data_IF_990135654238
#
_entry.id   IF_990135654238
#
_cell.length_a   1.000
_cell.length_b   1.000
_cell.length_c   1.000
_cell.angle_alpha   90.00
_cell.angle_beta   90.00
_cell.angle_gamma   90.00
#
_symmetry.space_group_name_H-M   'P 1'
#
loop_
_entity.id
_entity.type
_entity.pdbx_description
1 polymer ?
#
# COMPACT_ATOMS: atom_id res chain seq x y z
N UNK A 1 4.70 18.31 -9.12
CA UNK A 1 4.37 19.20 -7.87
C UNK A 1 5.55 18.94 -7.22
N UNK A 2 5.64 17.45 -6.63
CA UNK A 2 6.63 16.82 -5.09
C UNK A 2 7.87 17.40 -5.01
N UNK A 3 8.32 17.00 -6.56
CA UNK A 3 9.78 17.18 -6.43
C UNK A 3 9.99 18.79 -6.01
N UNK A 4 9.21 19.82 -6.71
CA UNK A 4 9.48 21.40 -6.06
C UNK A 4 9.29 21.49 -4.84
N UNK A 5 8.12 20.49 -3.83
CA UNK A 5 8.06 20.69 -1.97
C UNK A 5 9.35 20.08 -1.70
N UNK A 6 9.76 19.09 -2.02
CA UNK A 6 11.08 18.61 -1.39
C UNK A 6 12.16 19.76 -1.84
N UNK A 7 12.34 20.50 -2.81
CA UNK A 7 13.88 21.63 -3.24
C UNK A 7 13.30 22.68 -2.15
N UNK A 8 11.82 23.27 -1.94
CA UNK A 8 11.66 24.15 -0.82
C UNK A 8 12.29 23.91 0.41
N UNK A 9 11.43 22.19 1.02
CA UNK A 9 11.71 21.88 2.23
C UNK A 9 13.40 21.72 2.48
N UNK A 10 14.10 21.44 1.42
CA UNK A 10 15.94 21.02 1.67
C UNK A 10 16.73 22.53 1.39
N UNK A 11 15.96 23.80 0.63
CA UNK A 11 16.46 25.02 0.73
C UNK A 11 15.85 25.64 2.12
N UNK A 12 15.05 25.41 2.72
CA UNK A 12 14.42 25.59 3.89
C UNK A 12 15.55 24.85 5.61
N UNK A 13 16.47 23.61 4.88
CA UNK A 13 17.32 23.46 5.95
C UNK A 13 16.65 21.97 6.25
N UNK A 14 15.28 21.44 5.45
CA UNK A 14 15.31 20.08 5.78
C UNK A 14 16.11 18.50 5.22
N UNK A 15 16.54 17.91 5.81
CA UNK A 15 17.98 17.00 5.80
C UNK A 15 17.27 15.81 5.69
N UNK A 16 15.97 15.16 6.22
CA UNK A 16 15.27 14.06 6.50
C UNK A 16 14.16 13.99 5.59
N UNK A 17 13.51 12.91 4.59
CA UNK A 17 12.58 12.62 4.36
C UNK A 17 11.87 11.65 4.10
N UNK A 18 10.52 11.43 4.62
CA UNK A 18 9.82 10.13 4.46
C UNK A 18 8.71 10.27 3.60
N UNK A 19 8.59 9.05 2.90
CA UNK A 19 7.55 9.34 1.74
C UNK A 19 6.87 8.07 1.95
N UNK A 20 5.43 8.37 1.47
CA UNK A 20 4.57 7.10 1.33
C UNK A 20 4.70 6.89 0.04
N UNK A 21 5.08 6.29 -0.51
CA UNK A 21 4.65 5.10 -1.87
C UNK A 21 3.98 4.16 -2.24
N UNK A 22 3.92 3.40 -3.03
CA UNK A 22 2.82 2.59 -3.29
C UNK A 22 3.49 1.17 -4.02
N UNK A 23 2.52 0.14 -3.00
CA UNK A 23 2.93 -1.22 -3.61
C UNK A 23 2.73 -1.66 -5.33
N UNK A 24 1.52 -0.60 -5.69
CA UNK A 24 1.40 -1.02 -7.02
C UNK A 24 2.66 -0.64 -8.31
N UNK A 25 3.04 0.55 -7.52
CA UNK A 25 4.84 0.58 -8.73
C UNK A 25 5.38 -0.68 -9.09
N UNK A 26 5.24 -1.43 -8.47
CA UNK A 26 6.18 -3.16 -8.65
C UNK A 26 5.07 -3.40 -10.49
N UNK A 27 3.64 -2.97 -9.97
CA UNK A 27 2.70 -3.73 -11.28
C UNK A 27 2.91 -4.89 -11.66
N UNK A 28 3.46 -5.43 -12.53
CA UNK A 28 3.66 -6.49 -13.34
C UNK A 28 4.72 -7.56 -13.23
N UNK A 29 5.73 -6.70 -12.22
CA UNK A 29 6.90 -7.42 -11.62
C UNK A 29 6.21 -8.02 -10.36
N UNK A 30 5.26 -7.98 -9.33
CA UNK A 30 4.78 -7.90 -8.15
C UNK A 30 4.42 -9.86 -8.58
N UNK A 31 3.43 -10.02 -9.41
CA UNK A 31 3.11 -11.08 -9.81
C UNK A 31 3.97 -12.48 -9.76
N UNK A 32 4.98 -11.84 -10.16
CA UNK A 32 5.86 -13.29 -10.26
C UNK A 32 6.62 -13.37 -9.05
N UNK A 33 6.21 -12.97 -8.23
CA UNK A 33 7.14 -13.23 -6.53
C UNK A 33 5.96 -13.99 -5.27
N UNK A 34 6.69 -14.73 -5.08
CA UNK A 34 5.57 -15.02 -3.51
C UNK A 34 5.23 -13.89 -2.93
N UNK A 35 6.80 -13.37 -2.58
CA UNK A 35 6.41 -12.40 -1.66
C UNK A 35 7.45 -10.83 -2.24
N UNK A 36 6.87 -9.91 -2.34
CA UNK A 36 7.63 -8.77 -3.24
C UNK A 36 8.84 -8.33 -2.65
N UNK A 37 9.99 -8.15 -3.18
CA UNK A 37 11.18 -7.87 -2.11
C UNK A 37 11.05 -6.18 -2.47
N UNK A 38 11.79 -5.22 -1.73
CA UNK A 38 11.88 -4.10 -2.11
C UNK A 38 12.59 -3.82 -3.48
N UNK A 39 13.36 -4.42 -4.22
CA UNK A 39 14.24 -4.44 -4.90
C UNK A 39 13.49 -5.07 -6.55
N UNK A 40 12.21 -5.40 -6.70
CA UNK A 40 11.76 -5.78 -7.33
C UNK A 40 11.75 -5.25 -8.42
N UNK A 41 11.94 -5.25 -9.45
CA UNK A 41 11.27 -4.31 -10.88
C UNK A 41 10.28 -3.61 -10.76
N UNK A 42 10.52 -2.29 -11.14
CA UNK A 42 9.08 -1.56 -11.48
C UNK A 42 8.76 -1.42 -12.84
N UNK A 43 7.34 -2.24 -12.64
CA UNK A 43 6.55 -2.29 -14.63
C UNK A 43 5.69 -2.01 -14.52
N UNK A 44 4.88 -0.85 -13.89
CA UNK A 44 3.46 -0.37 -13.37
C UNK A 44 2.37 -0.50 -14.60
N UNK A 45 1.70 -0.64 -14.68
CA UNK A 45 0.70 -1.09 -15.90
C UNK A 45 -0.49 -0.06 -16.06
N UNK A 46 -0.85 1.35 -15.02
CA UNK A 46 -1.16 2.24 -14.85
C UNK A 46 -0.78 3.44 -15.05
N UNK A 47 -1.56 4.60 -15.34
CA UNK A 47 -1.08 5.86 -14.94
C UNK A 47 -0.97 6.01 -13.08
N UNK A 48 -1.54 5.88 -12.06
CA UNK A 48 -1.08 5.89 -11.42
C UNK A 48 -0.55 5.41 -10.60
N UNK A 49 -0.11 4.08 -10.86
CA UNK A 49 1.34 3.28 -10.97
C UNK A 49 2.52 3.67 -11.06
N UNK A 50 2.40 4.21 -12.79
CA UNK A 50 3.30 5.01 -13.32
C UNK A 50 3.73 5.94 -12.22
N UNK A 51 3.02 6.91 -12.18
CA UNK A 51 3.58 8.38 -11.80
C UNK A 51 4.13 8.12 -10.07
N UNK A 52 3.57 6.96 -9.61
CA UNK A 52 4.27 6.62 -8.38
C UNK A 52 5.38 6.17 -8.76
N UNK A 53 6.11 5.22 -9.28
CA UNK A 53 7.74 4.51 -9.82
C UNK A 53 7.91 5.81 -10.42
N UNK A 54 7.86 6.73 -11.53
CA UNK A 54 8.38 7.79 -11.56
C UNK A 54 8.75 8.81 -10.15
N UNK A 55 7.87 8.35 -9.59
CA UNK A 55 8.24 9.61 -8.73
C UNK A 55 9.53 9.28 -7.81
N UNK A 56 9.37 7.76 -7.30
CA UNK A 56 10.49 6.83 -6.47
C UNK A 56 11.64 7.19 -7.33
N UNK A 57 11.94 7.45 -8.01
CA UNK A 57 12.96 6.93 -9.16
C UNK A 57 13.73 8.74 -8.52
N UNK A 58 12.58 9.64 -9.07
CA UNK A 58 13.07 10.94 -8.92
C UNK A 58 13.43 11.40 -7.96
N UNK A 59 12.98 10.95 -6.50
CA UNK A 59 13.28 11.05 -5.06
C UNK A 59 14.78 10.37 -4.67
N UNK A 60 14.74 8.61 -5.08
CA UNK A 60 16.47 8.07 -5.18
C UNK A 60 17.49 9.33 -5.66
N UNK A 61 17.11 9.70 -6.93
CA UNK A 61 18.14 10.67 -7.21
C UNK A 61 18.38 12.11 -7.12
N UNK A 62 17.23 12.68 -5.97
CA UNK A 62 17.27 13.91 -5.83
C UNK A 62 18.14 13.64 -4.03
N UNK A 63 17.76 12.46 -3.34
CA UNK A 63 18.34 11.93 -2.03
C UNK A 63 19.80 11.64 -2.39
N UNK A 64 20.65 10.99 -3.38
CA UNK A 64 21.80 11.03 -3.73
C UNK A 64 22.28 12.09 -4.31
N UNK A 65 21.73 13.00 -4.84
CA UNK A 65 22.21 14.51 -5.32
C UNK A 65 22.55 15.17 -4.22
N UNK A 66 21.70 15.17 -3.50
CA UNK A 66 22.00 16.39 -2.25
C UNK A 66 22.01 15.43 -1.04
N UNK A 67 22.79 14.61 -0.74
CA UNK A 67 23.03 14.30 0.36
C UNK A 67 22.24 14.08 1.37
N UNK A 68 20.76 13.72 1.09
CA UNK A 68 19.56 13.69 1.71
C UNK A 68 19.41 12.43 2.42
N UNK A 69 18.73 12.19 3.92
CA UNK A 69 18.12 11.39 3.78
C UNK A 69 16.63 10.81 3.65
N UNK A 70 16.71 9.72 2.89
CA UNK A 70 15.25 9.49 2.40
C UNK A 70 14.87 7.97 2.79
N UNK A 71 13.78 7.79 3.31
CA UNK A 71 13.11 6.70 3.76
C UNK A 71 12.01 6.72 3.08
N UNK A 72 11.74 5.52 1.37
CA UNK A 72 10.03 5.61 1.00
C UNK A 72 10.13 4.00 1.34
N UNK A 73 8.76 4.38 1.59
CA UNK A 73 7.71 2.90 2.03
C UNK A 73 6.96 2.79 0.82
N UNK A 74 6.75 1.59 0.29
CA UNK A 74 5.89 1.12 -0.83
C UNK A 74 4.57 0.78 0.06
N UNK A 75 3.78 1.02 0.71
CA UNK A 75 2.86 0.85 1.43
C UNK A 75 1.60 -0.14 0.53
N UNK A 76 1.66 -1.27 1.35
CA UNK A 76 0.54 -2.46 0.53
C UNK A 76 -0.83 -1.96 1.10
N UNK A 77 -1.85 -2.89 1.10
CA UNK A 77 -3.37 -2.74 1.32
C UNK A 77 -3.75 -2.02 2.13
N UNK A 78 -3.42 -1.11 2.67
CA UNK A 78 -3.86 0.33 3.41
C UNK A 78 -5.81 -0.13 3.70
N UNK A 79 -6.24 -0.26 4.92
CA UNK A 79 -7.37 -0.10 5.10
C UNK A 79 -7.76 0.43 6.49
N UNK A 80 -8.74 1.23 6.82
CA UNK A 80 -9.19 1.81 7.81
C UNK A 80 -10.43 3.09 7.54
N UNK A 81 -10.17 3.92 9.03
CA UNK A 81 -10.98 5.04 8.74
C UNK A 81 -10.33 6.01 7.75
N UNK A 82 -11.05 7.06 7.07
CA UNK A 82 -11.17 7.86 5.71
C UNK A 82 -10.40 7.03 4.43
N UNK A 83 -10.62 6.16 4.41
CA UNK A 83 -10.71 5.12 2.79
C UNK A 83 -12.06 5.50 2.29
N UNK A 84 -11.74 5.76 0.84
CA UNK A 84 -13.36 6.27 -0.16
C UNK A 84 -13.72 5.18 0.00
N UNK A 85 -15.59 5.03 -0.13
CA UNK A 85 -16.35 4.73 0.31
C UNK A 85 -16.66 3.25 -0.72
N UNK A 86 -15.99 3.59 -1.86
CA UNK A 86 -16.08 2.59 -3.05
C UNK A 86 -15.03 1.32 -2.99
N UNK A 87 -13.88 1.40 -1.86
CA UNK A 87 -13.55 0.54 -1.37
C UNK A 87 -13.73 -0.65 -0.80
N UNK A 88 -12.98 -1.51 -0.72
CA UNK A 88 -13.02 -3.13 -0.05
C UNK A 88 -13.59 -2.78 1.57
N UNK A 89 -13.25 -2.43 2.24
CA UNK A 89 -13.34 -2.49 3.69
C UNK A 89 -14.61 -1.09 3.84
N UNK A 90 -14.75 -0.02 3.33
CA UNK A 90 -15.82 0.61 3.98
C UNK A 90 -17.17 0.61 2.82
N UNK A 91 -16.96 -0.23 1.86
CA UNK A 91 -18.21 -0.85 1.59
C UNK A 91 -18.45 -2.35 2.25
N UNK A 92 -17.72 -3.12 2.91
CA UNK A 92 -17.84 -3.97 3.57
C UNK A 92 -18.61 -3.24 4.99
N UNK A 93 -17.79 -2.51 5.54
CA UNK A 93 -18.42 -1.79 6.66
C UNK A 93 -19.84 -1.05 6.50
N UNK A 94 -19.97 -0.78 5.51
CA UNK A 94 -21.43 0.12 4.85
C UNK A 94 -22.60 -0.82 4.95
N UNK A 95 -22.18 -2.23 4.11
CA UNK A 95 -23.25 -2.86 3.68
C UNK A 95 -23.62 -3.67 5.20
N UNK A 96 -22.58 -3.75 6.08
CA UNK A 96 -22.75 -5.01 7.35
C UNK A 96 -23.37 -3.55 8.11
N UNK A 97 -23.71 -2.31 8.43
CA UNK A 97 -24.09 -1.46 9.81
C UNK A 97 -25.20 -1.55 8.82
N UNK A 98 -25.64 -1.09 7.51
CA UNK A 98 -27.15 -1.20 7.07
C UNK A 98 -27.93 -2.22 6.88
N UNK A 99 -27.19 -3.48 7.34
CA UNK A 99 -27.84 -4.67 7.06
C UNK A 99 -28.62 -5.62 5.78
N UNK A 100 -27.83 -4.91 4.75
CA UNK A 100 -27.91 -5.02 3.19
C UNK A 100 -26.96 -6.45 2.63
N UNK A 101 -27.16 -6.95 1.38
CA UNK A 101 -26.23 -8.11 1.34
C UNK A 101 -25.39 -7.49 0.65
N UNK A 102 -24.28 -7.57 0.21
CA UNK A 102 -22.87 -7.54 -0.23
C UNK A 102 -22.35 -8.52 -1.44
N UNK A 103 -22.72 -8.37 -2.44
CA UNK A 103 -22.22 -8.84 -3.51
C UNK A 103 -20.38 -8.77 -3.46
N UNK A 104 -19.57 -10.03 -3.94
CA UNK A 104 -18.34 -9.85 -3.85
C UNK A 104 -17.99 -10.79 -4.62
N UNK A 105 -16.37 -11.34 -5.57
CA UNK A 105 -15.87 -11.94 -6.09
C UNK A 105 -15.75 -13.39 -5.04
N UNK A 106 -15.30 -14.51 -5.21
CA UNK A 106 -14.82 -15.74 -4.30
C UNK A 106 -13.94 -15.25 -3.50
N UNK A 107 -13.25 -14.15 -3.61
CA UNK A 107 -12.43 -13.54 -2.67
C UNK A 107 -10.88 -14.39 -2.59
N UNK A 108 -10.25 -15.51 -3.73
CA UNK A 108 -9.47 -16.04 -3.32
C UNK A 108 -8.33 -15.16 -3.50
N UNK A 109 -8.18 -13.68 -3.68
CA UNK A 109 -7.35 -13.06 -3.95
C UNK A 109 -6.06 -13.22 -2.74
N UNK A 110 -4.99 -13.03 -2.55
CA UNK A 110 -4.14 -13.41 -1.40
C UNK A 110 -3.74 -11.75 -1.28
N UNK A 111 -3.63 -10.80 0.15
CA UNK A 111 -3.12 -9.38 -0.09
C UNK A 111 -2.50 -9.45 1.22
N UNK A 112 -1.55 -8.40 1.66
CA UNK A 112 -1.31 -8.08 2.86
C UNK A 112 -2.05 -6.40 3.33
N UNK A 113 -2.83 -7.03 3.89
CA UNK A 113 -3.89 -5.67 4.81
C UNK A 113 -3.44 -5.13 5.79
N UNK A 114 -2.84 -3.92 5.91
CA UNK A 114 -2.53 -3.10 7.33
C UNK A 114 -3.23 -2.14 7.46
N UNK A 115 -3.55 -1.81 8.91
CA UNK A 115 -4.31 -0.76 9.45
C UNK A 115 -3.42 0.69 8.92
N UNK A 116 -4.62 1.24 8.99
CA UNK A 116 -4.16 2.72 8.58
C UNK A 116 -3.24 3.69 9.75
N UNK A 117 -3.73 3.28 10.91
CA UNK A 117 -3.06 3.70 12.35
C UNK A 117 -1.87 3.15 12.34
N UNK A 118 -1.40 1.78 11.81
CA UNK A 118 -0.06 0.94 12.00
C UNK A 118 1.10 1.48 10.62
N UNK A 119 0.35 1.89 9.11
CA UNK A 119 0.82 2.94 8.77
C UNK A 119 1.03 4.05 9.22
N UNK A 120 0.53 5.25 9.54
CA UNK A 120 0.51 6.30 10.03
C UNK A 120 2.22 6.23 11.24
N UNK A 121 2.00 5.21 12.19
CA UNK A 121 2.79 4.77 13.04
C UNK A 121 4.33 4.32 12.50
N UNK A 122 4.27 3.58 11.53
CA UNK A 122 5.38 3.61 10.88
C UNK A 122 6.12 4.64 10.00
N UNK A 123 5.56 4.89 9.43
CA UNK A 123 6.40 6.51 8.73
C UNK A 123 6.62 7.74 9.77
N UNK A 124 5.57 7.47 10.97
CA UNK A 124 6.50 8.41 12.20
C UNK A 124 7.92 8.30 12.90
N UNK A 125 7.99 6.51 13.24
CA UNK A 125 8.99 6.11 13.38
C UNK A 125 10.03 6.02 12.24
N UNK A 126 9.71 5.81 10.84
CA UNK A 126 10.82 6.43 10.22
C UNK A 126 11.41 7.54 10.35
N UNK A 127 10.67 8.47 10.67
CA UNK A 127 11.67 10.64 10.63
C UNK A 127 12.33 10.55 12.06
N UNK A 128 12.39 9.07 12.65
CA UNK A 128 13.75 8.81 13.66
C UNK A 128 14.47 7.71 13.12
N UNK A 129 14.05 7.22 12.61
CA UNK A 129 14.97 6.02 11.97
C UNK A 129 16.69 6.08 11.71
N UNK A 130 17.05 6.04 12.60
CA UNK A 130 18.82 6.04 12.83
C UNK A 130 19.65 5.18 11.83
N UNK A 131 19.22 4.09 10.68
CA UNK A 131 19.39 3.54 9.94
C UNK A 131 19.64 4.03 8.44
N UNK A 132 19.39 5.31 8.08
CA UNK A 132 19.48 6.00 7.25
C UNK A 132 20.05 6.84 6.94
N UNK A 133 21.25 6.68 6.14
CA UNK A 133 22.27 7.46 5.48
C UNK A 133 22.03 8.84 4.55
N UNK A 134 23.09 9.90 4.76
CA UNK A 134 23.10 10.62 4.00
C UNK A 134 23.30 10.26 2.41
N UNK A 135 22.75 10.83 1.78
CA UNK A 135 22.84 10.46 0.41
C UNK A 135 22.76 8.58 -0.40
N UNK A 136 21.96 7.73 0.50
CA UNK A 136 21.84 6.64 0.56
C UNK A 136 20.70 6.39 1.04
N UNK A 137 19.39 6.54 -0.01
CA UNK A 137 17.98 5.99 0.20
C UNK A 137 17.74 5.11 0.61
N UNK A 138 16.98 4.62 1.70
CA UNK A 138 16.31 3.46 2.06
C UNK A 138 14.99 3.35 1.66
N UNK A 139 14.83 2.10 0.81
CA UNK A 139 13.44 1.78 0.20
C UNK A 139 12.88 0.68 0.91
N UNK A 140 12.30 0.30 1.34
CA UNK A 140 10.75 -0.64 2.02
C UNK A 140 9.86 -1.06 1.49
N UNK A 141 8.79 -2.25 1.97
CA UNK A 141 7.69 -2.32 1.77
C UNK A 141 7.72 -2.43 3.04
N UNK A 142 5.99 -1.46 3.21
CA UNK A 142 5.12 -1.61 4.74
C UNK A 142 4.00 -2.00 4.35
N UNK A 143 4.26 -3.38 5.04
CA UNK A 143 2.61 -4.32 5.19
C UNK A 143 2.65 -4.90 6.66
N UNK A 144 1.43 -5.90 6.99
CA UNK A 144 1.05 -5.97 8.09
C UNK A 144 2.24 -7.58 8.59
N UNK A 145 2.82 -8.09 7.24
CA UNK A 145 3.57 -9.54 7.25
C UNK A 145 2.41 -10.39 7.17
N UNK A 146 1.20 -10.27 7.46
CA UNK A 146 0.12 -11.37 7.42
C UNK A 146 -0.72 -11.35 6.50
N UNK A 147 -0.14 -12.38 5.31
CA UNK A 147 -1.25 -12.50 4.01
C UNK A 147 -2.27 -13.18 4.32
N UNK A 148 -3.45 -12.68 3.71
CA UNK A 148 -4.45 -13.37 3.99
C UNK A 148 -5.35 -13.14 2.53
N UNK A 149 -6.44 -14.13 2.58
CA UNK A 149 -7.44 -13.97 1.23
C UNK A 149 -8.59 -12.83 1.69
N UNK A 150 -8.69 -11.88 0.48
CA UNK A 150 -10.01 -11.15 0.66
C UNK A 150 -11.07 -11.85 0.94
N UNK A 151 -11.44 -13.18 1.04
CA UNK A 151 -12.65 -13.99 1.67
C UNK A 151 -12.04 -14.00 2.87
N UNK A 152 -11.23 -14.08 3.61
CA UNK A 152 -10.78 -13.89 4.81
C UNK A 152 -10.94 -12.93 5.80
N UNK A 153 -10.67 -11.88 5.16
CA UNK A 153 -10.37 -10.50 5.44
C UNK A 153 -11.88 -9.93 5.54
N UNK A 154 -12.99 -10.44 4.36
CA UNK A 154 -14.49 -9.86 4.30
C UNK A 154 -15.24 -10.28 4.95
N UNK A 155 -14.72 -12.08 5.38
CA UNK A 155 -15.63 -12.65 6.62
C UNK A 155 -15.36 -12.25 8.00
N UNK A 156 -14.13 -11.87 8.38
CA UNK A 156 -13.55 -11.64 9.54
C UNK A 156 -14.68 -9.89 9.86
N UNK A 157 -14.38 -9.05 9.16
CA UNK A 157 -15.13 -7.85 9.24
C UNK A 157 -16.63 -7.83 9.38
N UNK A 158 -16.75 -8.65 8.59
CA UNK A 158 -18.76 -8.96 8.50
C UNK A 158 -19.18 -9.41 9.25
N UNK A 159 -18.48 -10.43 10.42
CA UNK A 159 -18.67 -11.20 11.78
C UNK A 159 -18.47 -10.07 13.02
N UNK A 160 -17.30 -9.65 13.07
CA UNK A 160 -17.15 -8.31 13.31
C UNK A 160 -18.33 -7.10 13.98
N UNK A 161 -18.44 -6.75 12.65
CA UNK A 161 -19.89 -6.16 13.00
C UNK A 161 -21.67 -6.32 12.72
N UNK A 162 -21.20 -7.98 13.11
CA UNK A 162 -22.66 -8.47 13.43
C UNK A 162 -23.59 -7.91 12.11
N UNK A 163 -23.50 -8.38 10.62
CA UNK A 163 -24.05 -7.85 9.78
C UNK A 163 -24.97 -8.96 9.79
N UNK A 164 -26.06 -8.39 9.17
CA UNK A 164 -27.48 -9.01 8.66
C UNK A 164 -27.73 -9.23 7.65
N UNK A 165 -27.52 -8.91 6.50
CA UNK A 165 -27.28 -9.27 5.63
C UNK A 165 -26.48 -10.41 5.20
N UNK A 166 -26.28 -10.50 3.72
CA UNK A 166 -25.23 -11.70 3.48
C UNK A 166 -23.83 -11.35 2.24
N UNK A 167 -22.89 -11.94 3.10
CA UNK A 167 -22.06 -11.81 2.00
C UNK A 167 -21.81 -12.61 1.16
N UNK A 168 -22.34 -12.42 -0.11
CA UNK A 168 -22.75 -13.10 -1.10
C UNK A 168 -21.23 -13.57 -1.90
N UNK A 169 -20.34 -14.47 -1.66
CA UNK A 169 -19.13 -14.78 -2.34
C UNK A 169 -19.22 -14.97 -3.58
N UNK A 170 -18.81 -14.72 -4.47
CA UNK A 170 -18.53 -15.48 -6.35
C UNK A 170 -19.94 -14.76 -6.93
N UNK A 171 -20.69 -13.90 -6.11
CA UNK A 171 -21.38 -12.91 -6.94
C UNK A 171 -21.55 -11.93 -8.18
N UNK A 172 -19.90 -11.49 -7.97
CA UNK A 172 -19.56 -11.06 -9.10
C UNK A 172 -18.06 -11.62 -9.67
N UNK A 173 -17.78 -11.76 -10.90
CA UNK A 173 -16.47 -12.10 -11.40
C UNK A 173 -15.56 -11.28 -11.08
N UNK A 174 -14.64 -12.12 -11.31
CA UNK A 174 -13.32 -11.70 -11.36
C UNK A 174 -12.77 -10.78 -12.56
N UNK A 175 -11.84 -9.95 -12.79
CA UNK A 175 -11.87 -9.21 -13.55
C UNK A 175 -11.04 -9.63 -14.64
N UNK A 176 -10.74 -9.21 -15.36
CA UNK A 176 -9.56 -9.46 -16.63
C UNK A 176 -7.90 -9.14 -15.93
N UNK A 177 -7.39 -10.17 -16.03
CA UNK A 177 -6.27 -9.64 -15.59
C UNK A 177 -6.09 -9.85 -14.22
N UNK A 178 -7.33 -10.32 -13.29
CA UNK A 178 -7.12 -9.99 -11.68
C UNK A 178 -5.52 -11.05 -11.20
N UNK A 179 -4.96 -9.96 -10.00
CA UNK A 179 -3.74 -10.44 -9.52
C UNK A 179 -4.02 -11.28 -8.43
N UNK A 180 -3.89 -12.91 -8.58
CA UNK A 180 -4.09 -13.66 -7.28
C UNK A 180 -3.21 -13.30 -6.23
N UNK A 181 -2.14 -13.24 -6.24
CA UNK A 181 -1.42 -12.62 -5.05
C UNK A 181 -0.27 -11.44 -4.75
N UNK A 182 -0.17 -10.86 -4.16
CA UNK A 182 0.18 -9.44 -4.52
C UNK A 182 0.68 -9.06 -2.67
N UNK A 183 1.88 -9.83 -2.22
CA UNK A 183 2.11 -9.56 -0.43
C UNK A 183 4.16 -9.15 -0.35
N UNK A 184 3.94 -8.32 0.05
CA UNK A 184 5.42 -7.78 0.88
C UNK A 184 5.99 -8.52 0.98
N UNK A 185 7.43 -8.86 1.03
CA UNK A 185 8.47 -9.03 1.77
C UNK A 185 8.62 -7.93 2.68
N UNK A 186 9.24 -8.25 3.79
CA UNK A 186 9.31 -7.40 4.88
C UNK A 186 10.62 -7.64 4.97
N UNK A 187 11.36 -6.51 5.91
CA UNK A 187 12.82 -6.44 5.84
C UNK A 187 12.97 -6.05 7.21
#
# INVERSE_FOLDING_TARGET
MALKMFERARQGGVRRFVVAGSCFEYGRSGIRHEFITPNAPLEPSFSYPASKAASSIVFFQFAVSYNIKLSYHRVFHVYGDGEAEVRLWPSLRHAALAGIDLPITLGEQVRDFVPVEDVATELLDACELTGVKDGEPLFRNLGSGRPQTIREFAVFWWRHWRAQGDLRLGAIPYREGEVMRYVPQLT
#
